data_IF_433908988116
#
_entry.id   IF_433908988116
#
_cell.length_a   1.000
_cell.length_b   1.000
_cell.length_c   1.000
_cell.angle_alpha   90.00
_cell.angle_beta   90.00
_cell.angle_gamma   90.00
#
_symmetry.space_group_name_H-M   'P 1'
#
loop_
_entity.id
_entity.type
_entity.pdbx_description
1 polymer ?
#
# COMPACT_ATOMS: atom_id res chain seq x y z
N UNK A 1 -13.12 -17.15 -6.24
CA UNK A 1 -12.24 -16.90 -6.19
C UNK A 1 -11.59 -16.87 -7.56
N UNK A 2 -10.59 -15.73 -8.03
CA UNK A 2 -10.71 -15.39 -9.57
C UNK A 2 -8.93 -15.06 -9.89
N UNK A 3 -8.25 -15.90 -10.92
CA UNK A 3 -6.63 -15.28 -10.97
C UNK A 3 -6.55 -13.92 -11.40
N UNK A 4 -5.37 -13.65 -10.92
CA UNK A 4 -4.75 -12.21 -11.31
C UNK A 4 -4.79 -12.00 -12.83
N UNK A 5 -5.28 -10.91 -13.28
CA UNK A 5 -5.19 -10.84 -14.88
C UNK A 5 -4.03 -9.66 -15.01
N UNK A 6 -3.06 -10.46 -15.27
CA UNK A 6 -1.31 -9.88 -16.18
C UNK A 6 -1.04 -9.76 -17.10
N UNK A 7 -1.63 -9.85 -18.29
CA UNK A 7 -1.58 -10.12 -19.44
C UNK A 7 -1.59 -9.02 -20.12
N UNK A 8 -0.37 -8.58 -20.81
CA UNK A 8 0.52 -7.40 -21.24
C UNK A 8 0.51 -5.93 -20.53
N UNK A 9 0.60 -6.32 -19.14
CA UNK A 9 0.85 -4.90 -18.53
C UNK A 9 2.27 -3.89 -18.37
N UNK A 10 1.57 -3.14 -18.91
CA UNK A 10 3.27 -2.24 -18.76
C UNK A 10 3.40 -1.75 -17.55
N UNK A 11 5.06 -1.11 -17.28
CA UNK A 11 5.08 -0.93 -15.99
C UNK A 11 4.45 -0.29 -14.99
N UNK A 12 3.91 1.06 -15.76
CA UNK A 12 2.48 1.84 -14.88
C UNK A 12 1.20 1.23 -14.88
N UNK A 13 0.84 0.64 -15.75
CA UNK A 13 -0.19 -0.14 -15.39
C UNK A 13 -0.53 -1.25 -14.22
N UNK A 14 0.91 -2.10 -14.08
CA UNK A 14 1.45 -2.96 -13.37
C UNK A 14 1.25 -2.28 -11.63
N UNK A 15 1.85 -0.86 -11.57
CA UNK A 15 1.89 -0.30 -10.52
C UNK A 15 0.68 0.54 -10.00
N UNK A 16 -0.14 0.87 -10.97
CA UNK A 16 -1.31 1.81 -10.74
C UNK A 16 -2.63 0.16 -10.10
N UNK A 17 -2.17 -0.85 -10.78
CA UNK A 17 -3.34 -2.20 -10.53
C UNK A 17 -3.12 -2.39 -8.88
N UNK A 18 -1.68 -2.80 -8.89
CA UNK A 18 -1.18 -3.77 -7.78
C UNK A 18 -0.72 -2.74 -6.63
N UNK A 19 -0.52 -1.84 -7.09
CA UNK A 19 0.47 -0.84 -5.97
C UNK A 19 -0.31 0.14 -5.79
N UNK A 20 -1.61 0.52 -4.82
CA UNK A 20 -2.24 1.56 -4.65
C UNK A 20 -1.41 3.00 -4.03
N UNK A 21 -0.51 3.43 -4.17
CA UNK A 21 0.16 4.28 -3.64
C UNK A 21 1.62 4.77 -4.33
N UNK A 22 1.75 6.03 -4.08
CA UNK A 22 2.72 7.21 -5.31
C UNK A 22 3.82 6.31 -4.76
N UNK A 23 4.95 6.51 -5.71
CA UNK A 23 6.59 5.89 -5.64
C UNK A 23 7.20 6.42 -4.34
N UNK A 24 7.14 8.09 -4.23
CA UNK A 24 7.62 8.53 -2.87
C UNK A 24 7.31 7.99 -1.98
N UNK A 25 6.31 7.74 -2.06
CA UNK A 25 5.19 7.55 -0.39
C UNK A 25 5.94 5.49 -0.15
N UNK A 26 5.90 4.72 -1.24
CA UNK A 26 6.72 3.70 -1.65
C UNK A 26 7.75 3.25 -0.66
N UNK A 27 8.51 4.11 -1.37
CA UNK A 27 9.71 4.16 -1.58
C UNK A 27 10.12 4.85 0.31
N UNK A 28 9.41 5.29 0.48
CA UNK A 28 9.71 6.13 2.17
C UNK A 28 9.14 5.18 2.98
N UNK A 29 8.26 4.13 3.05
CA UNK A 29 7.65 3.54 4.16
C UNK A 29 8.62 2.54 4.10
N UNK A 30 9.52 2.07 2.73
CA UNK A 30 10.83 1.28 3.14
C UNK A 30 12.23 1.74 3.86
N UNK A 31 12.28 3.16 3.90
CA UNK A 31 13.20 3.56 4.37
C UNK A 31 13.31 4.02 5.77
N UNK A 32 12.05 4.05 6.16
CA UNK A 32 11.37 4.63 7.09
C UNK A 32 11.43 3.27 8.43
N UNK A 33 10.92 1.86 8.17
CA UNK A 33 10.93 1.06 8.91
C UNK A 33 12.00 0.92 9.54
N UNK A 34 11.96 0.31 10.91
CA UNK A 34 12.74 -0.38 11.72
C UNK A 34 14.61 -0.89 11.09
N UNK A 35 13.70 -1.53 9.96
CA UNK A 35 14.93 -2.46 9.26
C UNK A 35 14.89 -1.99 7.76
N UNK A 36 15.62 -1.10 7.55
CA UNK A 36 15.14 0.15 6.32
C UNK A 36 15.88 -1.19 5.15
N UNK A 37 15.14 -1.19 4.24
CA UNK A 37 15.58 -1.64 2.89
C UNK A 37 15.56 -0.76 1.56
N UNK A 38 16.92 -0.41 1.31
CA UNK A 38 17.27 0.54 0.45
C UNK A 38 17.38 0.30 -1.09
N UNK A 39 17.68 -0.97 -1.40
CA UNK A 39 17.79 -1.39 -2.53
C UNK A 39 16.40 -1.31 -3.36
N UNK A 40 16.10 -0.87 -4.45
CA UNK A 40 14.83 -0.75 -5.22
C UNK A 40 14.18 -2.61 -5.32
N UNK A 41 14.91 -3.34 -6.18
CA UNK A 41 14.82 -4.68 -6.21
C UNK A 41 14.40 -5.61 -5.35
N UNK A 42 14.68 -5.82 -4.19
CA UNK A 42 14.44 -5.82 -2.75
C UNK A 42 13.37 -5.34 -2.17
N UNK A 43 13.18 -4.24 -2.54
CA UNK A 43 12.11 -3.25 -2.12
C UNK A 43 10.43 -4.46 -2.98
N UNK A 44 10.79 -4.10 -4.13
CA UNK A 44 9.38 -4.55 -4.95
C UNK A 44 9.61 -6.45 -5.13
N UNK A 45 11.02 -7.04 -4.68
CA UNK A 45 10.48 -8.19 -4.27
C UNK A 45 9.47 -9.24 -2.94
N UNK A 46 9.90 -7.71 -2.03
CA UNK A 46 8.91 -8.10 -0.62
C UNK A 46 7.97 -7.57 -1.07
N UNK A 47 6.91 -6.86 -1.43
CA UNK A 47 5.66 -6.14 -1.94
C UNK A 47 5.08 -7.06 -2.87
N UNK A 48 6.09 -7.65 -3.70
CA UNK A 48 5.44 -8.52 -4.82
C UNK A 48 4.91 -9.91 -4.08
N UNK A 49 5.75 -10.49 -2.79
CA UNK A 49 5.48 -11.37 -2.61
C UNK A 49 4.24 -11.48 -1.23
N UNK A 50 3.81 -10.20 -0.80
CA UNK A 50 2.77 -9.99 -0.39
C UNK A 50 1.45 -9.75 -0.50
N UNK A 51 1.39 -9.92 -1.84
CA UNK A 51 0.23 -9.62 -2.92
C UNK A 51 -0.97 -10.56 -2.59
N UNK A 52 -0.23 -11.61 -2.66
CA UNK A 52 -1.06 -12.82 -2.18
C UNK A 52 -2.10 -12.75 -0.75
N UNK A 53 -1.55 -11.65 -0.34
CA UNK A 53 -2.42 -11.67 1.41
C UNK A 53 -3.10 -10.42 1.29
N UNK A 54 -2.32 -9.22 0.53
CA UNK A 54 -2.92 -7.84 0.10
C UNK A 54 -4.67 -8.30 -0.57
N UNK A 55 -4.39 -9.38 -1.57
CA UNK A 55 -6.10 -9.50 -2.23
C UNK A 55 -6.75 -10.53 -1.54
N UNK A 56 -6.27 -10.95 -0.35
CA UNK A 56 -7.11 -12.58 -0.31
C UNK A 56 -8.86 -12.03 -0.30
N UNK A 57 -8.74 -10.69 0.67
CA UNK A 57 -9.96 -10.27 0.58
C UNK A 57 -11.17 -10.03 -1.32
N UNK A 58 -9.89 -9.84 -1.72
CA UNK A 58 -10.44 -9.67 -3.28
C UNK A 58 -11.13 -11.03 -3.88
N UNK A 59 -10.72 -11.91 -3.29
CA UNK A 59 -10.60 -13.59 -4.10
C UNK A 59 -9.72 -13.27 -4.83
N UNK A 60 -8.63 -12.90 -5.21
CA UNK A 60 -7.45 -13.05 -6.28
C UNK A 60 -6.57 -13.93 -5.90
N UNK A 61 -5.73 -14.69 -6.89
CA UNK A 61 -4.89 -15.91 -6.51
C UNK A 61 -4.00 -15.26 -7.68
N UNK A 62 -2.72 -15.35 -7.09
CA UNK A 62 -1.35 -15.60 -8.41
C UNK A 62 -0.78 -16.78 -8.22
N UNK A 63 -0.48 -16.88 -9.19
CA UNK A 63 0.09 -17.68 -9.63
C UNK A 63 2.01 -17.13 -9.60
N UNK A 64 3.03 -18.38 -9.43
CA UNK A 64 4.18 -17.37 -9.07
C UNK A 64 4.93 -16.56 -10.16
N UNK A 65 4.68 -17.11 -11.20
CA UNK A 65 5.37 -16.43 -12.53
C UNK A 65 4.67 -15.04 -12.50
N UNK A 66 3.28 -14.94 -12.33
CA UNK A 66 2.21 -13.42 -11.94
C UNK A 66 3.49 -12.81 -11.39
N UNK A 67 4.02 -13.54 -10.20
CA UNK A 67 4.21 -12.44 -9.15
C UNK A 67 5.42 -12.15 -9.42
N UNK A 68 6.64 -12.70 -9.96
CA UNK A 68 7.60 -12.23 -10.81
C UNK A 68 7.45 -11.79 -11.96
N UNK A 69 6.35 -11.75 -12.67
CA UNK A 69 6.21 -10.82 -13.60
C UNK A 69 5.61 -9.26 -13.01
N UNK A 70 4.80 -9.00 -11.81
CA UNK A 70 4.24 -8.07 -11.39
C UNK A 70 5.83 -7.74 -10.36
N UNK A 71 6.57 -8.35 -10.01
CA UNK A 71 7.95 -8.65 -9.79
C UNK A 71 8.72 -7.42 -10.87
N UNK A 72 9.26 -7.76 -11.73
CA UNK A 72 10.23 -6.87 -12.88
C UNK A 72 9.25 -6.23 -13.23
N UNK A 73 7.76 -5.87 -13.29
CA UNK A 73 7.36 -4.24 -13.88
C UNK A 73 7.77 -3.41 -12.94
N UNK A 74 7.14 -3.64 -11.71
CA UNK A 74 7.74 -3.03 -10.55
C UNK A 74 9.21 -1.96 -10.21
N UNK A 75 9.84 -3.20 -10.36
CA UNK A 75 11.52 -2.80 -10.65
C UNK A 75 11.81 -1.85 -11.84
N UNK A 76 11.54 -1.87 -13.02
CA UNK A 76 11.24 -0.98 -14.08
C UNK A 76 10.29 0.00 -13.67
N UNK A 77 9.28 0.33 -12.98
CA UNK A 77 8.68 1.29 -12.83
C UNK A 77 9.34 2.26 -12.26
N UNK A 78 9.68 1.75 -10.78
CA UNK A 78 10.32 2.26 -10.25
C UNK A 78 12.27 3.31 -10.88
N UNK A 79 12.72 2.15 -11.61
CA UNK A 79 13.75 2.56 -11.72
C UNK A 79 13.68 3.84 -13.19
N UNK A 80 12.34 3.55 -14.07
CA UNK A 80 12.32 5.06 -14.68
C UNK A 80 11.75 6.27 -14.50
N UNK A 81 11.01 6.16 -12.87
CA UNK A 81 10.23 6.73 -12.08
C UNK A 81 11.82 7.89 -11.55
N UNK A 82 12.33 7.03 -10.66
CA UNK A 82 14.04 7.62 -10.31
C UNK A 82 14.75 8.10 -11.28
N UNK A 83 14.78 7.67 -12.46
CA UNK A 83 15.32 8.01 -13.98
C UNK A 83 14.69 9.66 -14.52
N UNK A 84 13.72 9.88 -14.13
CA UNK A 84 12.62 10.83 -14.61
C UNK A 84 13.00 12.09 -13.95
N UNK A 85 12.97 11.55 -12.71
CA UNK A 85 13.26 12.88 -11.37
C UNK A 85 14.68 13.33 -11.73
N UNK A 86 15.83 12.47 -12.13
CA UNK A 86 17.08 12.94 -11.81
C UNK A 86 18.13 12.09 -11.20
N UNK A 87 17.10 11.06 -10.72
CA UNK A 87 18.06 10.55 -9.74
C UNK A 87 17.36 10.10 -8.29
N UNK A 88 17.64 9.23 -7.31
CA UNK A 88 17.21 8.75 -6.39
C UNK A 88 17.49 10.01 -4.98
N UNK A 89 18.16 10.54 -5.19
CA UNK A 89 18.96 11.84 -4.50
C UNK A 89 18.37 13.29 -4.37
N UNK A 90 17.25 13.43 -5.60
CA UNK A 90 15.84 14.19 -6.19
C UNK A 90 14.68 13.84 -5.76
N UNK A 91 14.49 12.93 -5.32
CA UNK A 91 12.95 12.54 -4.94
C UNK A 91 12.92 13.38 -3.19
N UNK A 92 11.53 13.49 -3.11
CA UNK A 92 10.95 14.06 -1.78
C UNK A 92 10.33 13.03 -1.10
N UNK A 93 11.39 12.40 -0.69
CA UNK A 93 11.10 11.26 0.42
C UNK A 93 10.72 11.68 1.91
N UNK A 94 9.28 11.09 2.37
CA UNK A 94 9.01 11.38 3.65
C UNK A 94 9.46 11.31 4.96
N UNK A 95 9.53 11.37 6.35
CA UNK A 95 9.98 10.84 7.28
C UNK A 95 9.06 10.18 7.69
N UNK A 96 9.23 9.46 8.87
CA UNK A 96 8.26 8.35 9.86
C UNK A 96 7.15 9.57 9.97
N UNK A 97 7.61 10.19 10.62
CA UNK A 97 6.04 11.09 11.25
C UNK A 97 4.93 11.72 9.78
N UNK A 98 5.51 12.18 8.85
CA UNK A 98 4.64 12.63 7.71
C UNK A 98 4.03 11.91 7.71
N UNK A 99 4.60 10.46 7.19
CA UNK A 99 3.76 9.06 6.81
C UNK A 99 3.09 8.75 7.69
N UNK A 100 2.98 8.88 9.41
CA UNK A 100 2.08 9.05 10.07
C UNK A 100 1.60 9.99 10.11
N UNK A 101 1.49 11.18 10.02
CA UNK A 101 0.58 12.02 9.77
C UNK A 101 -0.40 12.37 8.67
N UNK A 102 -0.16 11.67 7.51
CA UNK A 102 -0.86 11.23 6.28
C UNK A 102 -1.26 9.78 6.65
N UNK A 103 -0.94 9.27 7.67
CA UNK A 103 -2.21 8.09 7.73
C UNK A 103 -3.27 8.34 8.79
N UNK A 104 -3.47 9.34 9.45
CA UNK A 104 -3.51 9.96 10.62
C UNK A 104 -4.99 10.75 9.89
N UNK A 105 -4.87 11.30 8.83
CA UNK A 105 -5.18 12.42 7.83
C UNK A 105 -6.44 11.64 7.26
N UNK A 106 -5.62 10.27 6.51
CA UNK A 106 -6.69 9.49 5.78
C UNK A 106 -7.81 8.71 6.91
N UNK A 107 -7.01 8.03 8.06
CA UNK A 107 -8.20 7.82 9.19
C UNK A 107 -9.07 8.50 9.54
N UNK A 108 -8.88 9.78 9.95
CA UNK A 108 -9.72 10.36 10.29
C UNK A 108 -11.07 10.56 9.08
N UNK A 109 -10.30 10.85 7.68
CA UNK A 109 -11.21 11.23 6.74
C UNK A 109 -12.49 10.12 5.99
N UNK A 110 -11.77 8.87 6.60
CA UNK A 110 -12.63 7.43 6.50
C UNK A 110 -13.58 7.66 7.51
N UNK A 111 -13.32 7.81 8.45
CA UNK A 111 -14.18 7.77 9.99
C UNK A 111 -15.16 9.21 9.97
N UNK A 112 -15.23 10.05 9.14
CA UNK A 112 -16.23 11.17 9.40
C UNK A 112 -17.33 10.58 8.01
N UNK A 113 -16.19 10.16 6.90
CA UNK A 113 -17.41 9.56 5.72
C UNK A 113 -18.14 8.60 6.29
N UNK A 114 -18.12 7.39 7.04
CA UNK A 114 -18.45 6.30 7.75
C UNK A 114 -19.86 6.86 8.35
N UNK A 115 -18.96 7.86 9.56
CA UNK A 115 -20.43 8.96 10.36
C UNK A 115 -20.97 8.96 9.11
N UNK A 116 -20.97 10.37 8.75
CA UNK A 116 -21.70 10.62 7.48
C UNK A 116 -22.99 9.69 7.34
N UNK A 117 -22.24 8.44 6.35
CA UNK A 117 -23.48 7.63 6.38
C UNK A 117 -24.19 6.74 6.95
N UNK A 118 -23.83 6.45 7.99
CA UNK A 118 -24.16 6.30 8.95
C UNK A 118 -25.41 7.15 9.84
N UNK A 119 -25.29 8.30 9.59
CA UNK A 119 -26.30 9.59 10.14
C UNK A 119 -25.70 9.53 11.81
N UNK A 120 -24.48 9.54 11.94
CA UNK A 120 -24.21 9.10 13.60
C UNK A 120 -22.85 10.34 13.06
N UNK A 121 -22.72 10.57 15.21
CA UNK A 121 -21.53 12.18 14.86
C UNK A 121 -20.16 10.92 14.99
N UNK A 122 -19.20 11.46 14.60
CA UNK A 122 -18.11 11.12 14.68
C UNK A 122 -17.37 10.13 16.01
N UNK A 123 -17.43 10.67 16.90
CA UNK A 123 -17.43 10.55 18.26
C UNK A 123 -18.02 9.25 18.41
N UNK A 124 -19.30 9.41 18.08
CA UNK A 124 -20.35 7.98 18.18
C UNK A 124 -19.79 7.03 17.65
N UNK A 125 -19.48 6.78 16.29
CA UNK A 125 -18.76 6.00 15.79
C UNK A 125 -17.28 5.32 16.14
N UNK A 126 -16.94 6.39 16.89
CA UNK A 126 -15.75 5.80 18.04
C UNK A 126 -15.85 5.03 18.94
N UNK A 127 -17.10 5.29 19.67
CA UNK A 127 -17.48 4.63 20.96
C UNK A 127 -18.13 3.25 20.54
N UNK A 128 -18.73 2.98 19.35
CA UNK A 128 -19.04 1.77 18.72
C UNK A 128 -17.99 0.76 18.26
N UNK A 129 -16.75 1.47 17.78
CA UNK A 129 -15.84 0.61 17.29
C UNK A 129 -15.17 0.23 18.21
N UNK A 130 -14.89 0.73 19.32
CA UNK A 130 -14.00 0.68 20.89
C UNK A 130 -15.06 -0.67 21.36
N UNK A 131 -15.77 -0.73 21.24
CA UNK A 131 -16.28 -1.51 21.84
C UNK A 131 -16.78 -3.02 21.43
N UNK A 132 -16.84 -3.29 20.28
CA UNK A 132 -16.62 -4.14 19.28
C UNK A 132 -15.32 -4.59 19.77
N UNK A 133 -13.95 -3.96 19.45
CA UNK A 133 -12.89 -4.45 19.94
C UNK A 133 -12.26 -4.86 21.16
N UNK A 134 -13.47 -4.37 22.13
CA UNK A 134 -13.28 -5.30 23.65
C UNK A 134 -14.43 -6.33 23.88
N UNK A 135 -15.25 -6.49 22.82
CA UNK A 135 -15.83 -7.30 23.01
C UNK A 135 -14.87 -8.86 22.35
N UNK A 136 -14.41 -9.14 21.32
CA UNK A 136 -13.93 -10.04 20.33
C UNK A 136 -12.50 -10.16 21.04
N UNK A 137 -12.42 -9.30 22.15
CA UNK A 137 -11.09 -9.90 22.85
C UNK A 137 -10.84 -10.61 23.81
N UNK A 138 -12.47 -11.16 24.33
CA UNK A 138 -13.15 -11.64 25.01
C UNK A 138 -13.74 -13.24 25.08
N UNK A 139 -13.71 -13.43 24.02
CA UNK A 139 -13.95 -14.70 23.16
C UNK A 139 -12.78 -15.56 23.02
#
# INVERSE_FOLDING_TARGET
MRKAYTRNLTPAQAWKRFIKTDEEIFISNFYTEKHPVTDIKKMCKIHASELPLAFEYDGILFAQDQIELIERLMVQHLENYIESKGGIDKLELFTEEELDAMMDATYESIMNILAERAGISRDRLGQILRNESENRTKE
#
